data_IF_623288510342
#
_entry.id   IF_623288510342
#
_cell.length_a   1.000
_cell.length_b   1.000
_cell.length_c   1.000
_cell.angle_alpha   90.00
_cell.angle_beta   90.00
_cell.angle_gamma   90.00
#
_symmetry.space_group_name_H-M   'P 1'
#
loop_
_entity.id
_entity.type
_entity.pdbx_description
1 polymer ?
#
# COMPACT_ATOMS: atom_id res chain seq x y z
N UNK A 1 -8.01 8.75 -1.72
CA UNK A 1 -6.81 9.07 -1.59
C UNK A 1 -6.15 8.11 -2.77
N UNK A 2 -4.76 8.27 -3.36
CA UNK A 2 -4.47 7.49 -3.99
C UNK A 2 -3.32 7.05 -3.78
N UNK A 3 -3.23 5.40 -3.78
CA UNK A 3 -2.46 4.50 -3.13
C UNK A 3 -1.19 2.98 -4.50
N UNK A 4 -0.48 3.09 -4.23
CA UNK A 4 0.25 1.88 -4.96
C UNK A 4 0.68 0.57 -4.48
N UNK A 5 -0.05 -0.29 -5.11
CA UNK A 5 0.11 -1.86 -4.14
C UNK A 5 0.91 -2.68 -5.10
N UNK A 6 2.16 -3.23 -4.02
CA UNK A 6 3.06 -4.07 -4.91
C UNK A 6 3.01 -5.62 -4.35
N UNK A 7 2.54 -6.45 -4.83
CA UNK A 7 2.48 -8.12 -4.03
C UNK A 7 3.63 -8.11 -4.60
N UNK A 8 4.40 -8.54 -3.54
CA UNK A 8 5.94 -9.66 -3.30
C UNK A 8 5.70 -11.09 -2.99
N UNK A 9 5.16 -11.97 -4.04
CA UNK A 9 5.13 -12.98 -4.10
C UNK A 9 6.30 -13.95 -3.34
N UNK A 10 7.42 -13.64 -3.54
CA UNK A 10 8.82 -14.04 -3.12
C UNK A 10 8.78 -14.21 -1.78
N UNK A 11 8.43 -13.23 -1.15
CA UNK A 11 8.86 -13.02 0.55
C UNK A 11 7.45 -13.08 1.29
N UNK A 12 5.94 -12.78 0.53
CA UNK A 12 4.62 -13.01 0.45
C UNK A 12 4.44 -11.87 1.47
N UNK A 13 4.80 -11.15 0.92
CA UNK A 13 4.20 -9.50 1.56
C UNK A 13 3.69 -8.48 0.75
N UNK A 14 2.67 -7.69 1.07
CA UNK A 14 2.29 -6.73 0.47
C UNK A 14 3.16 -5.47 0.93
N UNK A 15 3.61 -4.04 -0.59
CA UNK A 15 4.12 -3.39 -0.30
C UNK A 15 2.97 -2.33 -0.68
N UNK A 16 2.46 -1.01 0.16
CA UNK A 16 1.54 0.23 0.06
C UNK A 16 2.21 0.92 -0.24
N UNK A 17 2.59 1.95 -1.28
CA UNK A 17 2.96 3.39 -1.06
C UNK A 17 1.65 4.35 -1.05
N UNK A 18 2.09 5.30 -0.11
CA UNK A 18 1.09 6.57 -0.31
C UNK A 18 1.15 7.82 0.06
N UNK A 19 0.94 8.98 0.04
CA UNK A 19 1.25 10.44 0.04
C UNK A 19 1.63 10.30 -1.20
N UNK A 20 1.13 10.79 -2.48
CA UNK A 20 1.83 11.09 -3.40
C UNK A 20 2.30 12.64 -3.28
N UNK A 21 2.81 12.91 -3.79
CA UNK A 21 3.89 14.10 -3.61
C UNK A 21 5.00 14.30 -5.18
N UNK A 22 4.53 14.87 -6.00
CA UNK A 22 5.80 15.32 -6.69
C UNK A 22 6.01 14.01 -7.80
N UNK A 23 5.41 13.29 -8.05
CA UNK A 23 5.59 12.24 -8.50
C UNK A 23 6.21 11.10 -8.06
N UNK A 24 6.03 10.97 -6.52
CA UNK A 24 6.58 10.24 -5.95
C UNK A 24 6.09 9.57 -4.50
N UNK A 25 5.97 8.80 -3.84
CA UNK A 25 4.64 8.03 -2.67
C UNK A 25 6.01 8.35 -1.47
N UNK A 26 5.05 9.48 -0.48
CA UNK A 26 6.63 9.69 0.71
C UNK A 26 6.19 8.54 1.96
N UNK A 27 5.16 7.64 1.65
CA UNK A 27 5.23 6.49 2.55
C UNK A 27 4.90 4.86 2.18
N UNK A 28 5.86 4.27 2.66
CA UNK A 28 5.70 2.87 2.31
C UNK A 28 5.71 1.80 3.81
N UNK A 29 4.16 0.76 3.35
CA UNK A 29 4.27 0.30 4.34
C UNK A 29 4.37 -1.33 3.77
N UNK A 30 5.16 -2.09 4.53
CA UNK A 30 5.53 -3.66 4.28
C UNK A 30 4.56 -4.31 5.44
N UNK A 31 3.70 -5.07 5.05
CA UNK A 31 2.98 -5.70 5.35
C UNK A 31 3.23 -7.47 5.03
N UNK A 32 3.44 -8.51 6.00
CA UNK A 32 3.62 -9.66 5.85
C UNK A 32 2.16 -11.05 6.40
N UNK A 33 1.57 -9.74 7.11
CA UNK A 33 0.49 -10.69 7.76
C UNK A 33 -0.51 -9.45 8.26
N UNK A 34 -2.12 -9.85 8.21
CA UNK A 34 -2.93 -9.45 8.79
C UNK A 34 -3.69 -8.54 7.21
N UNK A 35 -4.51 -8.01 8.24
CA UNK A 35 -5.50 -7.47 6.90
C UNK A 35 -5.25 -5.87 6.94
N UNK A 36 -5.74 -5.38 5.61
CA UNK A 36 -5.14 -4.16 5.07
C UNK A 36 -6.34 -3.47 4.97
N UNK A 37 -6.79 -2.69 5.12
CA UNK A 37 -7.65 -1.46 4.91
C UNK A 37 -7.24 -0.50 3.91
N UNK A 38 -7.97 -0.61 2.38
CA UNK A 38 -7.80 0.75 1.32
C UNK A 38 -8.36 1.68 1.58
N UNK A 39 -7.45 2.63 1.39
CA UNK A 39 -7.65 3.98 1.58
C UNK A 39 -8.65 4.60 0.48
N UNK A 40 -8.71 4.51 -0.39
CA UNK A 40 -9.38 4.57 -1.81
C UNK A 40 -10.89 4.16 -1.57
N UNK A 41 -10.58 3.19 -0.70
CA UNK A 41 -12.25 2.44 -0.24
C UNK A 41 -12.85 2.30 0.76
N UNK A 42 -13.22 3.37 1.60
CA UNK A 42 -13.70 3.64 2.62
C UNK A 42 -15.14 2.52 3.42
N UNK A 43 -15.32 2.31 2.49
CA UNK A 43 -17.05 1.40 2.87
C UNK A 43 -16.80 -0.24 2.51
N UNK A 44 -15.12 -0.42 2.44
CA UNK A 44 -15.47 -1.91 2.19
C UNK A 44 -14.61 -2.26 3.12
#
# INVERSE_FOLDING_TARGET
>A
MQEYWVLDLSTKQIIVFRNPQEGKYLEECKIAKGMITPLAFADI
#
